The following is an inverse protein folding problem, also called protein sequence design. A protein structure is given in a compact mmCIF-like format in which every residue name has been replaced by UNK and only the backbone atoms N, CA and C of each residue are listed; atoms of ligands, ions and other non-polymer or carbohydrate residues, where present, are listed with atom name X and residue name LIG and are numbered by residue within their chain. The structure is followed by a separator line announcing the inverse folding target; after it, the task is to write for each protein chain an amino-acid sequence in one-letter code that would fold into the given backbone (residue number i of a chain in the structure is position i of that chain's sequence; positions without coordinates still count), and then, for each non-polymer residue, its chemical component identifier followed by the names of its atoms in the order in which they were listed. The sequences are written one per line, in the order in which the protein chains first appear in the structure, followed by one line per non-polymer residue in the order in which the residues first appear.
data_IF_590044283196
#
_entry.id   IF_590044283196
#
_cell.length_a   1.000
_cell.length_b   1.000
_cell.length_c   1.000
_cell.angle_alpha   90.00
_cell.angle_beta   90.00
_cell.angle_gamma   90.00
#
_symmetry.space_group_name_H-M   'P 1'
#
loop_
_entity.id
_entity.type
_entity.pdbx_description
1 polymer ?
#
# COMPACT_ATOMS: atom_id res chain seq x y z
N UNK A 1 16.73 -38.01 -37.04
CA UNK A 1 15.62 -37.07 -36.72
C UNK A 1 15.44 -37.71 -35.46
N UNK A 2 15.15 -36.95 -34.49
CA UNK A 2 14.64 -37.85 -32.74
C UNK A 2 13.75 -37.69 -33.53
N UNK A 3 13.09 -39.52 -33.16
CA UNK A 3 11.60 -40.04 -33.05
C UNK A 3 11.01 -39.00 -32.06
N UNK A 4 9.38 -38.83 -32.41
CA UNK A 4 8.78 -38.03 -31.22
C UNK A 4 8.86 -39.20 -29.93
N UNK A 5 9.10 -38.42 -28.89
CA UNK A 5 9.04 -38.93 -27.07
C UNK A 5 8.16 -38.07 -26.29
N UNK A 6 7.53 -38.45 -26.17
CA UNK A 6 6.33 -37.72 -24.98
C UNK A 6 7.28 -36.99 -24.04
N UNK A 7 8.14 -37.74 -23.36
CA UNK A 7 9.14 -37.18 -22.46
C UNK A 7 10.08 -35.80 -22.90
N UNK A 8 9.57 -35.39 -24.36
CA UNK A 8 9.80 -34.19 -24.83
C UNK A 8 9.08 -33.08 -24.87
N UNK A 9 7.59 -33.54 -24.30
CA UNK A 9 6.64 -32.41 -23.81
C UNK A 9 6.94 -31.60 -22.40
N UNK A 10 6.83 -30.44 -22.66
CA UNK A 10 7.00 -29.21 -21.74
C UNK A 10 5.89 -29.06 -21.27
N UNK A 11 5.70 -29.34 -19.86
CA UNK A 11 4.86 -28.56 -18.81
C UNK A 11 5.16 -27.47 -18.20
N UNK A 12 5.03 -26.48 -18.31
CA UNK A 12 5.16 -25.32 -17.50
C UNK A 12 4.58 -24.49 -16.22
N UNK A 13 6.18 -24.87 -15.51
CA UNK A 13 6.05 -24.47 -14.50
C UNK A 13 7.39 -24.01 -13.91
N UNK A 14 7.64 -22.79 -13.11
CA UNK A 14 8.86 -22.34 -12.71
C UNK A 14 8.75 -20.89 -11.80
N UNK A 15 9.88 -20.17 -11.62
CA UNK A 15 10.04 -19.58 -10.68
C UNK A 15 10.96 -18.31 -11.25
N UNK A 16 10.50 -16.98 -11.32
CA UNK A 16 10.93 -16.17 -12.01
C UNK A 16 11.25 -15.07 -11.23
N UNK A 17 13.08 -14.53 -11.56
CA UNK A 17 13.86 -13.71 -10.69
C UNK A 17 13.83 -12.59 -11.59
N UNK A 18 14.24 -11.72 -10.66
CA UNK A 18 14.89 -10.41 -11.14
C UNK A 18 16.09 -9.77 -10.25
N UNK A 19 17.32 -9.30 -11.09
CA UNK A 19 18.21 -8.14 -10.18
C UNK A 19 18.71 -7.51 -10.65
N UNK A 20 18.28 -5.94 -10.33
CA UNK A 20 18.28 -4.91 -10.33
C UNK A 20 20.01 -4.60 -10.76
N UNK A 21 20.54 -3.69 -11.70
CA UNK A 21 22.05 -3.32 -11.64
C UNK A 21 22.57 -2.93 -9.86
N UNK A 22 21.34 -2.05 -9.50
CA UNK A 22 21.88 -1.42 -8.38
C UNK A 22 21.49 -2.46 -7.51
N UNK A 23 21.84 -4.00 -7.18
CA UNK A 23 21.77 -4.97 -6.38
C UNK A 23 22.37 -5.91 -6.61
N UNK A 24 22.72 -6.94 -5.45
CA UNK A 24 23.98 -7.72 -5.46
C UNK A 24 22.92 -9.25 -5.69
N UNK A 25 22.02 -9.11 -6.09
CA UNK A 25 20.86 -10.53 -5.23
C UNK A 25 19.52 -10.59 -5.94
N UNK A 26 19.29 -11.56 -6.29
CA UNK A 26 18.10 -11.65 -7.33
C UNK A 26 17.00 -11.84 -6.35
N UNK A 27 15.57 -10.93 -6.47
CA UNK A 27 14.38 -11.01 -6.04
C UNK A 27 13.60 -11.55 -6.30
N UNK A 28 13.09 -12.93 -6.01
CA UNK A 28 11.45 -13.42 -6.38
C UNK A 28 10.66 -12.82 -6.55
N UNK A 29 10.00 -12.78 -7.79
CA UNK A 29 8.85 -11.96 -8.33
C UNK A 29 7.63 -12.87 -6.76
N UNK A 30 7.76 -14.15 -6.90
CA UNK A 30 6.65 -14.78 -6.10
C UNK A 30 5.51 -15.61 -7.51
N UNK A 31 4.35 -15.66 -7.37
CA UNK A 31 3.47 -16.17 -8.09
C UNK A 31 3.27 -15.51 -9.72
N UNK A 32 3.54 -16.10 -10.73
CA UNK A 32 3.53 -15.38 -12.32
C UNK A 32 3.18 -16.80 -12.97
N UNK A 33 1.59 -16.46 -12.87
CA UNK A 33 0.72 -17.92 -13.82
C UNK A 33 1.31 -17.70 -15.24
N UNK A 34 1.98 -16.51 -16.04
CA UNK A 34 1.97 -16.53 -17.07
C UNK A 34 3.13 -15.77 -17.45
N UNK A 35 4.42 -16.61 -18.26
CA UNK A 35 5.19 -16.40 -18.64
C UNK A 35 5.59 -16.85 -20.36
N UNK A 36 5.83 -15.81 -20.99
CA UNK A 36 5.71 -15.55 -22.36
C UNK A 36 7.36 -15.28 -23.22
N UNK A 37 7.76 -15.61 -24.21
CA UNK A 37 9.19 -14.98 -24.71
C UNK A 37 8.80 -14.65 -25.61
N UNK A 38 8.61 -13.70 -26.83
CA UNK A 38 8.66 -13.49 -27.95
C UNK A 38 10.19 -13.09 -28.77
N UNK A 39 10.35 -13.51 -29.83
CA UNK A 39 11.39 -13.48 -30.31
C UNK A 39 11.03 -12.52 -31.90
N UNK A 40 11.21 -11.08 -31.98
CA UNK A 40 11.43 -10.27 -33.42
C UNK A 40 12.77 -9.92 -33.89
N UNK A 41 12.74 -10.39 -35.16
CA UNK A 41 13.62 -10.27 -36.42
C UNK A 41 12.75 -9.72 -37.19
N UNK A 42 13.63 -8.55 -37.68
CA UNK A 42 13.12 -7.71 -38.63
C UNK A 42 13.81 -7.96 -39.82
N UNK A 43 13.55 -8.01 -41.19
CA UNK A 43 13.74 -8.55 -42.28
C UNK A 43 13.98 -7.49 -43.26
N UNK A 44 15.16 -6.74 -43.71
CA UNK A 44 15.22 -5.74 -44.77
C UNK A 44 15.52 -6.85 -46.04
N UNK A 45 14.05 -7.00 -47.14
CA UNK A 45 14.63 -7.42 -48.57
C UNK A 45 14.73 -5.85 -49.33
N UNK A 46 15.20 -6.61 -50.55
CA UNK A 46 15.69 -6.24 -51.71
C UNK A 46 15.53 -6.96 -52.76
N UNK A 47 14.38 -6.10 -53.88
CA UNK A 47 13.70 -6.10 -54.67
C UNK A 47 14.29 -5.62 -55.98
N UNK A 48 14.91 -6.62 -56.68
CA UNK A 48 15.33 -6.18 -58.06
C UNK A 48 14.37 -5.53 -59.06
N UNK A 49 15.41 -4.51 -59.68
CA UNK A 49 14.62 -3.18 -60.31
C UNK A 49 14.80 -3.77 -62.11
N UNK A 50 15.31 -4.78 -62.59
CA UNK A 50 15.57 -5.05 -63.91
C UNK A 50 14.59 -5.60 -64.82
N UNK A 51 13.46 -5.94 -63.86
CA UNK A 51 12.22 -6.82 -64.83
C UNK A 51 10.65 -5.77 -63.96
N UNK A 52 9.69 -6.04 -64.94
CA UNK A 52 8.75 -4.83 -64.73
C UNK A 52 7.82 -5.74 -63.78
N UNK A 53 7.80 -7.20 -63.00
CA UNK A 53 7.50 -7.70 -61.97
C UNK A 53 8.66 -7.63 -60.63
N UNK A 54 8.45 -6.94 -59.69
CA UNK A 54 9.47 -6.69 -58.85
C UNK A 54 9.52 -8.14 -58.06
N UNK A 55 10.88 -9.39 -58.33
CA UNK A 55 11.26 -10.14 -58.04
C UNK A 55 12.21 -9.14 -56.61
N UNK A 56 12.13 -10.36 -55.16
CA UNK A 56 12.48 -10.35 -54.36
C UNK A 56 14.38 -11.14 -54.46
N UNK A 57 15.45 -10.47 -54.70
CA UNK A 57 16.36 -10.97 -54.90
C UNK A 57 17.22 -11.20 -53.60
N UNK A 58 16.76 -10.44 -52.54
CA UNK A 58 17.77 -10.32 -51.36
C UNK A 58 16.90 -10.33 -49.94
N UNK A 59 17.19 -11.08 -48.84
CA UNK A 59 16.98 -10.57 -47.78
C UNK A 59 18.35 -10.76 -46.51
N UNK A 60 18.26 -9.79 -45.92
CA UNK A 60 19.14 -9.46 -45.01
C UNK A 60 18.60 -9.30 -43.37
N UNK A 61 18.72 -9.70 -42.73
CA UNK A 61 18.49 -9.36 -41.09
C UNK A 61 19.08 -8.19 -40.86
N UNK A 62 17.88 -6.83 -40.20
CA UNK A 62 18.18 -5.79 -39.86
C UNK A 62 18.14 -5.72 -38.54
N UNK A 63 17.07 -5.84 -37.98
CA UNK A 63 17.12 -6.23 -36.32
C UNK A 63 16.93 -7.77 -35.81
N UNK A 64 17.40 -7.88 -34.38
CA UNK A 64 17.39 -8.91 -33.68
C UNK A 64 16.69 -8.81 -32.43
N UNK A 65 15.71 -9.00 -31.91
CA UNK A 65 14.78 -8.78 -30.44
C UNK A 65 14.58 -9.99 -29.80
N UNK A 66 14.59 -9.66 -28.27
CA UNK A 66 13.53 -10.42 -27.61
C UNK A 66 13.07 -9.75 -26.33
N UNK A 67 11.63 -10.13 -26.18
CA UNK A 67 11.06 -9.76 -25.09
C UNK A 67 10.26 -10.77 -24.09
N UNK A 68 9.98 -10.78 -23.15
CA UNK A 68 9.16 -11.53 -22.14
C UNK A 68 7.99 -10.61 -21.78
N UNK A 69 7.22 -11.21 -21.21
CA UNK A 69 6.04 -10.61 -21.02
C UNK A 69 5.49 -11.84 -19.91
N UNK A 70 5.47 -11.15 -18.74
CA UNK A 70 4.69 -11.87 -17.72
C UNK A 70 3.88 -11.34 -16.61
N UNK A 71 2.93 -12.12 -15.79
CA UNK A 71 1.74 -11.22 -14.77
C UNK A 71 2.56 -11.52 -13.73
N UNK A 72 2.84 -10.74 -12.48
CA UNK A 72 3.24 -11.22 -11.30
C UNK A 72 1.40 -10.60 -10.36
N UNK A 73 1.16 -11.83 -9.30
CA UNK A 73 0.27 -11.77 -8.57
C UNK A 73 0.09 -11.35 -7.57
N UNK A 74 1.84 -10.93 -7.16
CA UNK A 74 2.11 -10.67 -5.88
C UNK A 74 1.92 -9.26 -5.55
N UNK A 75 1.53 -8.55 -5.09
CA UNK A 75 0.90 -7.05 -4.59
C UNK A 75 2.16 -6.64 -3.31
N UNK A 76 3.27 -7.21 -3.23
CA UNK A 76 4.58 -6.71 -2.46
C UNK A 76 5.34 -5.42 -2.56
N UNK A 77 6.09 -4.82 -1.86
CA UNK A 77 6.33 -3.70 -1.49
C UNK A 77 7.33 -3.40 -2.87
N UNK A 78 8.27 -4.72 -2.81
CA UNK A 78 9.54 -4.57 -3.70
C UNK A 78 8.73 -5.24 -5.20
N UNK A 79 7.55 -5.44 -5.64
CA UNK A 79 7.24 -5.97 -6.62
C UNK A 79 6.59 -4.29 -7.39
N UNK A 80 5.91 -3.71 -6.23
CA UNK A 80 5.41 -2.18 -6.64
C UNK A 80 6.67 -1.47 -7.06
N UNK A 81 7.66 -1.41 -6.09
CA UNK A 81 8.88 -0.14 -6.43
C UNK A 81 9.69 -0.76 -7.91
N UNK A 82 9.42 -2.03 -8.37
CA UNK A 82 10.01 -2.16 -9.74
C UNK A 82 8.90 -2.11 -10.85
N UNK A 83 7.50 -2.23 -10.55
CA UNK A 83 6.36 -1.61 -11.40
C UNK A 83 6.42 -0.53 -11.64
N UNK A 84 6.51 0.51 -10.83
CA UNK A 84 6.02 1.52 -10.51
C UNK A 84 7.63 2.60 -11.05
N UNK A 85 8.76 1.78 -11.17
CA UNK A 85 10.04 2.60 -11.37
C UNK A 85 10.59 3.28 -10.22
N UNK A 86 10.32 2.63 -9.02
CA UNK A 86 10.33 3.41 -7.73
C UNK A 86 11.84 3.25 -7.60
N UNK A 87 12.41 4.12 -6.48
CA UNK A 87 13.74 4.69 -5.84
C UNK A 87 14.31 3.98 -4.77
N UNK A 88 13.34 2.96 -4.48
CA UNK A 88 13.24 1.84 -3.46
C UNK A 88 12.09 2.23 -2.30
N UNK A 89 12.02 1.31 -1.37
CA UNK A 89 11.33 1.55 -0.29
C UNK A 89 11.05 2.55 0.73
N UNK A 90 10.21 3.35 0.70
CA UNK A 90 10.69 4.62 1.80
C UNK A 90 9.85 4.19 3.03
N UNK A 91 10.54 3.60 4.29
CA UNK A 91 10.00 3.56 5.30
C UNK A 91 9.60 4.66 5.99
N UNK A 92 8.16 4.65 6.66
CA UNK A 92 8.06 5.84 7.36
C UNK A 92 7.23 5.29 8.23
N UNK A 93 7.25 6.02 9.68
CA UNK A 93 6.66 5.89 11.08
C UNK A 93 6.18 6.75 11.29
N UNK A 94 4.44 5.90 11.97
CA UNK A 94 3.68 7.03 12.87
C UNK A 94 3.91 6.39 13.95
N UNK A 95 4.34 7.27 15.14
CA UNK A 95 4.61 6.93 16.51
C UNK A 95 3.33 6.83 17.21
N UNK A 96 2.52 6.57 18.16
CA UNK A 96 1.68 6.62 19.20
C UNK A 96 1.77 8.07 19.29
N UNK A 97 0.29 8.64 19.82
CA UNK A 97 0.24 9.54 20.06
C UNK A 97 -1.46 10.50 19.89
N UNK A 98 -1.44 11.78 20.01
CA UNK A 98 -2.78 12.10 20.25
C UNK A 98 -3.12 13.55 19.61
N UNK A 99 -3.78 13.54 18.71
CA UNK A 99 -4.66 14.89 18.26
C UNK A 99 -5.52 15.32 19.50
N UNK A 100 -5.36 16.67 19.91
CA UNK A 100 -5.53 17.10 21.11
C UNK A 100 -6.62 18.28 20.48
N UNK A 101 -7.44 18.71 20.20
CA UNK A 101 -8.55 20.03 19.50
C UNK A 101 -7.53 20.27 18.05
N UNK A 102 -6.94 19.27 17.11
CA UNK A 102 -6.37 19.99 15.90
C UNK A 102 -7.25 20.35 15.46
N UNK A 103 -7.61 21.66 15.08
CA UNK A 103 -8.35 22.31 14.24
C UNK A 103 -8.00 22.07 12.55
N UNK A 104 -9.04 21.55 11.67
CA UNK A 104 -9.17 21.12 10.31
C UNK A 104 -10.05 22.14 9.54
N UNK A 105 -9.34 22.41 8.52
CA UNK A 105 -10.59 23.07 7.46
C UNK A 105 -11.18 22.04 6.67
N UNK A 106 -12.47 22.34 6.57
CA UNK A 106 -13.14 21.10 6.14
C UNK A 106 -14.26 22.13 5.12
N UNK A 107 -14.36 21.40 4.29
CA UNK A 107 -15.22 21.88 2.91
C UNK A 107 -16.54 20.71 2.58
N UNK A 108 -17.98 21.70 2.58
CA UNK A 108 -18.80 20.58 2.23
C UNK A 108 -18.51 19.34 1.27
N UNK A 109 -19.16 18.14 1.96
CA UNK A 109 -18.97 16.58 0.99
C UNK A 109 -17.84 16.32 0.13
N UNK A 110 -16.60 16.99 0.98
CA UNK A 110 -15.77 16.58 0.95
C UNK A 110 -14.66 16.04 1.42
N UNK A 111 -13.55 14.56 1.56
CA UNK A 111 -12.76 14.01 2.64
C UNK A 111 -11.82 15.32 2.42
N UNK A 112 -11.26 14.91 3.72
CA UNK A 112 -9.79 15.91 4.37
C UNK A 112 -9.27 15.08 5.18
N UNK A 113 -7.78 14.90 4.83
CA UNK A 113 -6.88 14.04 5.41
C UNK A 113 -6.27 14.41 7.07
N UNK A 114 -6.81 13.48 7.80
CA UNK A 114 -6.51 14.12 9.44
C UNK A 114 -4.77 13.97 9.36
N UNK A 115 -4.08 13.08 8.68
CA UNK A 115 -2.47 13.16 8.86
C UNK A 115 -2.01 11.83 9.87
N UNK A 116 -3.67 10.98 10.27
CA UNK A 116 -3.39 10.06 11.28
C UNK A 116 -4.19 8.83 10.91
N UNK A 117 -3.45 7.36 10.98
CA UNK A 117 -3.80 6.24 10.57
C UNK A 117 -4.49 5.48 12.01
N UNK A 118 -5.59 4.63 12.18
CA UNK A 118 -5.51 3.94 13.20
C UNK A 118 -6.45 4.91 14.75
N UNK A 119 -7.31 5.71 14.44
CA UNK A 119 -7.59 6.68 15.64
C UNK A 119 -8.87 6.01 16.28
N UNK A 120 -8.81 6.06 17.74
CA UNK A 120 -9.42 6.34 18.55
C UNK A 120 -9.95 6.98 19.44
N UNK A 121 -11.07 6.96 20.15
CA UNK A 121 -10.64 7.20 22.01
C UNK A 121 -11.71 6.40 22.72
N UNK A 122 -11.10 7.14 24.25
CA UNK A 122 -11.55 6.22 25.06
C UNK A 122 -13.27 6.35 25.42
N UNK A 123 -14.00 5.67 25.90
CA UNK A 123 -15.15 5.93 26.12
C UNK A 123 -15.52 5.33 27.55
N UNK A 124 -15.91 6.29 28.45
CA UNK A 124 -16.16 5.91 30.04
C UNK A 124 -17.21 6.29 30.04
N UNK A 125 -18.13 5.81 30.37
CA UNK A 125 -19.71 5.55 30.85
C UNK A 125 -19.70 5.19 32.27
N UNK A 126 -19.84 6.33 32.97
CA UNK A 126 -19.76 7.11 34.50
C UNK A 126 -21.68 7.27 35.34
N UNK A 127 -21.51 7.00 36.54
CA UNK A 127 -22.53 7.03 37.22
C UNK A 127 -22.74 8.34 37.47
N UNK A 128 -23.79 9.16 38.36
CA UNK A 128 -24.25 10.41 38.60
C UNK A 128 -22.43 11.22 39.37
N UNK A 129 -22.63 12.50 38.97
CA UNK A 129 -21.32 12.95 39.20
C UNK A 129 -21.64 13.90 40.20
N UNK A 130 -20.15 13.59 41.37
CA UNK A 130 -20.30 14.81 42.53
C UNK A 130 -19.13 16.41 42.45
N UNK A 131 -19.75 17.06 43.47
CA UNK A 131 -18.52 17.97 43.54
C UNK A 131 -18.18 18.67 42.30
N UNK A 132 -19.29 18.99 40.84
CA UNK A 132 -18.77 20.00 39.87
C UNK A 132 -19.64 18.97 38.87
N UNK A 133 -19.68 19.62 37.06
CA UNK A 133 -19.38 19.36 36.40
C UNK A 133 -18.05 18.91 36.00
N UNK A 134 -18.34 17.43 34.94
CA UNK A 134 -16.30 17.45 34.65
C UNK A 134 -16.21 18.40 33.32
N UNK A 135 -14.85 19.17 32.82
CA UNK A 135 -14.55 20.27 32.06
C UNK A 135 -14.26 19.55 31.04
N UNK A 136 -13.98 19.64 29.56
CA UNK A 136 -13.99 19.70 28.85
C UNK A 136 -12.55 20.12 28.34
N UNK A 137 -11.23 19.02 28.54
CA UNK A 137 -9.87 19.46 28.32
C UNK A 137 -9.10 19.51 29.75
N UNK A 138 -9.97 18.64 31.10
CA UNK A 138 -9.32 18.57 32.00
C UNK A 138 -8.51 17.58 32.04
N UNK A 139 -7.76 16.73 33.09
CA UNK A 139 -7.18 15.50 32.97
C UNK A 139 -8.08 14.80 34.21
N UNK A 140 -8.86 13.91 34.04
CA UNK A 140 -9.09 12.41 35.13
C UNK A 140 -8.15 11.92 35.45
N UNK A 141 -8.09 11.10 36.56
CA UNK A 141 -7.57 10.35 37.54
C UNK A 141 -8.45 8.97 38.08
N UNK A 142 -7.98 8.03 37.41
CA UNK A 142 -8.43 6.58 38.39
C UNK A 142 -7.94 6.46 39.80
N UNK A 143 -8.89 6.56 40.82
CA UNK A 143 -8.69 6.52 42.32
C UNK A 143 -7.55 4.79 42.62
N UNK A 144 -8.14 3.80 41.83
CA UNK A 144 -7.33 2.36 42.17
C UNK A 144 -6.29 2.30 41.14
N UNK A 145 -6.73 2.24 40.00
CA UNK A 145 -5.72 1.60 38.98
C UNK A 145 -4.99 3.24 38.39
N UNK A 146 -4.73 4.51 38.99
CA UNK A 146 -3.98 5.57 38.17
C UNK A 146 -3.92 5.67 37.31
N UNK A 147 -4.79 5.36 36.29
CA UNK A 147 -4.91 5.90 34.92
C UNK A 147 -5.18 7.19 35.06
N UNK A 148 -4.96 7.71 33.50
CA UNK A 148 -5.30 9.22 33.39
C UNK A 148 -5.74 9.54 31.73
N UNK A 149 -6.59 10.20 32.01
CA UNK A 149 -6.78 10.77 30.63
C UNK A 149 -7.20 11.73 30.08
N UNK A 150 -7.27 12.88 29.27
CA UNK A 150 -7.58 14.25 29.30
C UNK A 150 -9.14 14.05 28.49
N UNK A 151 -10.20 14.63 29.04
CA UNK A 151 -11.78 14.63 28.47
C UNK A 151 -11.63 15.48 27.12
N UNK A 152 -11.75 14.72 26.23
CA UNK A 152 -12.08 15.60 24.75
C UNK A 152 -13.81 15.52 24.14
N UNK A 153 -14.42 15.13 25.14
CA UNK A 153 -15.80 15.39 25.51
C UNK A 153 -16.48 14.79 26.64
N UNK A 154 -17.19 15.81 27.37
CA UNK A 154 -17.98 15.41 28.59
C UNK A 154 -19.78 15.40 28.14
N UNK A 155 -20.67 14.18 28.34
CA UNK A 155 -21.77 14.51 28.32
C UNK A 155 -22.92 14.22 29.32
N UNK A 156 -22.76 14.95 30.38
CA UNK A 156 -23.80 15.28 31.30
C UNK A 156 -25.10 14.35 31.49
N UNK A 157 -25.85 14.46 30.15
CA UNK A 157 -26.95 14.28 30.50
C UNK A 157 -27.05 12.84 29.86
N UNK A 158 -26.23 12.39 29.10
CA UNK A 158 -25.64 10.91 28.91
C UNK A 158 -24.79 10.14 29.77
N UNK A 159 -24.05 10.64 30.28
CA UNK A 159 -23.49 10.12 31.20
C UNK A 159 -22.15 9.22 31.24
N UNK A 160 -21.63 9.79 30.31
CA UNK A 160 -20.06 9.35 29.81
C UNK A 160 -19.36 10.37 29.10
N UNK A 161 -18.14 10.14 29.39
CA UNK A 161 -16.40 11.24 28.62
C UNK A 161 -16.18 10.39 27.30
N UNK A 162 -15.71 11.17 26.63
CA UNK A 162 -15.15 11.03 25.63
C UNK A 162 -13.72 11.35 26.05
N UNK A 163 -12.77 10.79 26.05
CA UNK A 163 -11.39 10.94 26.49
C UNK A 163 -10.63 10.38 25.80
N UNK A 164 -9.11 11.32 25.46
CA UNK A 164 -7.82 11.02 24.89
C UNK A 164 -6.44 11.22 25.88
N UNK A 165 -5.97 10.90 25.20
CA UNK A 165 -4.07 10.82 26.13
C UNK A 165 -4.00 9.60 27.02
N UNK A 166 -4.45 8.50 26.83
CA UNK A 166 -4.78 7.64 27.55
C UNK A 166 -3.77 6.98 28.05
N UNK A 167 -3.35 7.10 29.64
CA UNK A 167 -2.46 6.48 30.08
C UNK A 167 -2.57 5.12 30.90
N UNK A 168 -2.19 3.96 31.10
CA UNK A 168 -2.80 2.92 31.79
C UNK A 168 -3.98 2.25 31.19
N UNK A 169 -4.75 1.94 32.49
CA UNK A 169 -6.25 0.89 32.40
C UNK A 169 -7.43 1.10 32.86
N UNK A 170 -8.41 2.26 32.80
CA UNK A 170 -9.62 2.42 33.79
C UNK A 170 -10.49 1.18 34.03
N UNK A 171 -10.17 0.93 35.61
CA UNK A 171 -10.99 -0.76 36.20
C UNK A 171 -12.73 -0.21 36.14
N UNK A 172 -13.34 -0.84 35.88
CA UNK A 172 -14.96 -0.36 35.92
C UNK A 172 -15.64 -0.66 37.72
N UNK A 173 -15.68 -0.23 38.10
CA UNK A 173 -16.48 0.28 39.39
C UNK A 173 -15.50 1.36 39.90
N UNK A 174 -14.43 1.38 39.54
CA UNK A 174 -13.64 2.70 40.21
C UNK A 174 -13.92 4.27 39.94
N UNK A 175 -13.50 5.03 41.18
CA UNK A 175 -13.68 6.35 40.91
C UNK A 175 -12.77 7.49 40.07
N UNK A 176 -13.39 7.98 39.47
CA UNK A 176 -12.74 8.88 38.73
C UNK A 176 -12.68 10.32 38.88
N UNK A 177 -11.86 11.00 39.22
CA UNK A 177 -11.50 12.81 39.68
C UNK A 177 -10.99 13.56 38.64
N UNK A 178 -11.66 14.65 38.50
CA UNK A 178 -11.18 15.53 37.34
C UNK A 178 -9.70 16.40 37.93
N UNK A 179 -9.54 16.88 37.40
CA UNK A 179 -7.90 17.65 37.73
C UNK A 179 -8.04 18.58 38.20
N UNK A 180 -9.33 19.70 37.65
CA UNK A 180 -9.35 21.35 37.59
C UNK A 180 -10.71 21.12 38.00
N UNK A 181 -12.10 20.41 37.87
CA UNK A 181 -13.07 20.86 38.28
C UNK A 181 -13.85 19.71 39.84
N UNK A 182 -12.34 18.97 40.01
CA UNK A 182 -12.34 18.06 41.74
C UNK A 182 -14.07 17.51 41.04
N UNK A 183 -14.03 17.29 39.79
CA UNK A 183 -15.84 16.32 40.23
C UNK A 183 -15.31 14.65 40.14
N UNK A 184 -16.05 14.27 40.76
CA UNK A 184 -16.11 12.58 40.65
C UNK A 184 -17.37 11.76 40.36
N UNK A 185 -16.66 10.87 39.74
CA UNK A 185 -17.68 10.06 39.36
C UNK A 185 -17.29 8.21 39.16
N UNK A 186 -18.56 7.41 39.32
CA UNK A 186 -17.95 6.10 39.53
C UNK A 186 -18.04 5.44 38.27
N UNK A 187 -16.81 4.69 37.70
CA UNK A 187 -16.96 4.44 36.18
C UNK A 187 -18.51 3.13 35.79
N UNK A 188 -18.95 2.94 35.04
CA UNK A 188 -19.64 1.86 35.03
C UNK A 188 -18.40 1.13 33.88
N UNK A 189 -18.09 1.52 32.70
CA UNK A 189 -17.35 0.99 31.86
C UNK A 189 -16.44 1.64 31.31
N UNK A 190 -15.41 0.95 30.79
CA UNK A 190 -14.47 1.83 30.00
C UNK A 190 -14.09 1.24 29.03
N UNK A 191 -14.08 1.96 27.63
CA UNK A 191 -14.00 1.13 26.12
C UNK A 191 -13.55 1.86 25.01
N UNK A 192 -12.22 1.47 24.43
CA UNK A 192 -11.87 1.71 23.55
C UNK A 192 -12.59 1.83 22.31
N UNK A 193 -13.25 3.53 21.48
CA UNK A 193 -13.70 3.15 20.32
C UNK A 193 -13.28 3.52 19.29
N UNK A 194 -13.20 2.93 17.94
CA UNK A 194 -12.49 3.78 16.48
C UNK A 194 -13.43 4.67 16.16
N UNK A 195 -13.20 6.05 16.51
CA UNK A 195 -14.29 6.95 16.12
C UNK A 195 -13.32 8.04 16.77
N UNK A 196 -13.68 9.46 16.50
CA UNK A 196 -12.99 10.57 17.30
C UNK A 196 -14.07 11.23 17.79
N UNK A 197 -13.83 12.45 18.21
CA UNK A 197 -14.67 13.20 18.72
C UNK A 197 -14.25 14.65 17.71
N UNK A 198 -15.41 15.14 17.20
CA UNK A 198 -15.25 16.90 16.32
C UNK A 198 -16.46 17.48 17.21
N UNK A 199 -15.68 18.72 17.19
CA UNK A 199 -16.34 19.64 18.18
C UNK A 199 -16.45 21.32 17.28
N UNK A 200 -17.02 22.27 17.57
CA UNK A 200 -16.81 23.39 17.32
C UNK A 200 -15.85 24.44 17.63
N UNK A 201 -15.07 24.22 19.08
CA UNK A 201 -13.61 24.89 19.14
C UNK A 201 -13.03 24.03 20.12
N UNK A 202 -12.16 24.60 20.12
CA UNK A 202 -10.55 23.94 21.15
C UNK A 202 -11.64 23.68 22.77
N UNK A 203 -12.03 24.36 23.16
CA UNK A 203 -12.82 24.08 24.17
C UNK A 203 -13.71 23.76 23.68
N UNK A 204 -14.52 22.39 23.68
CA UNK A 204 -15.87 22.47 22.88
C UNK A 204 -17.16 23.08 23.57
N UNK A 205 -18.04 23.14 22.88
CA UNK A 205 -19.32 23.62 23.28
C UNK A 205 -20.27 22.71 23.07
N UNK A 206 -19.87 22.42 21.79
CA UNK A 206 -21.19 21.95 20.42
C UNK A 206 -20.06 20.06 20.45
N UNK A 207 -20.41 19.04 20.42
CA UNK A 207 -20.05 17.78 20.00
C UNK A 207 -20.91 17.68 18.24
N UNK A 208 -19.97 17.97 17.62
CA UNK A 208 -21.11 17.11 16.12
C UNK A 208 -20.95 15.58 15.86
N UNK A 209 -21.96 15.64 15.66
CA UNK A 209 -23.19 14.15 15.35
C UNK A 209 -22.80 12.87 14.34
N UNK A 210 -22.01 11.96 14.33
CA UNK A 210 -21.68 11.12 13.28
C UNK A 210 -23.04 10.54 12.44
N UNK A 211 -22.28 10.84 10.93
CA UNK A 211 -23.93 10.56 10.02
C UNK A 211 -24.85 11.82 9.49
N UNK A 212 -24.75 12.82 10.82
CA UNK A 212 -25.83 14.05 10.73
C UNK A 212 -24.61 15.28 10.27
N UNK A 213 -23.49 15.47 10.72
CA UNK A 213 -22.68 16.59 10.52
C UNK A 213 -21.42 15.84 9.48
N UNK A 214 -20.88 15.08 10.07
CA UNK A 214 -19.86 14.59 9.23
C UNK A 214 -20.08 13.32 8.85
N UNK A 215 -18.99 12.52 7.83
CA UNK A 215 -18.72 10.92 8.38
C UNK A 215 -17.46 10.84 7.92
N UNK A 216 -17.08 9.30 8.48
CA UNK A 216 -15.28 9.56 8.71
C UNK A 216 -14.90 7.80 8.04
N UNK A 217 -13.93 7.92 7.49
CA UNK A 217 -13.29 6.70 7.03
C UNK A 217 -11.93 7.00 7.86
N UNK A 218 -12.11 5.44 8.92
CA UNK A 218 -10.96 5.63 10.03
C UNK A 218 -9.69 4.84 9.10
N UNK A 219 -10.03 4.17 7.88
CA UNK A 219 -9.20 3.28 7.40
C UNK A 219 -8.02 3.71 6.41
N UNK A 220 -8.81 4.64 5.92
CA UNK A 220 -7.73 6.10 5.33
C UNK A 220 -7.25 7.44 6.31
N UNK A 221 -8.03 7.44 7.55
CA UNK A 221 -7.79 8.44 8.07
C UNK A 221 -8.91 10.15 7.95
N UNK A 222 -9.59 9.47 7.18
CA UNK A 222 -10.29 10.89 6.64
C UNK A 222 -11.48 11.40 7.15
N UNK A 223 -11.73 12.34 7.19
CA UNK A 223 -13.39 12.95 7.53
C UNK A 223 -13.72 14.09 6.83
N UNK A 224 -14.75 13.42 6.45
CA UNK A 224 -16.14 14.47 5.29
C UNK A 224 -17.00 15.36 6.10
N UNK A 225 -17.33 16.30 5.91
CA UNK A 225 -18.28 17.31 6.64
C UNK A 225 -19.11 16.97 5.51
N UNK A 226 -20.78 16.70 6.47
CA UNK A 226 -21.92 16.60 5.25
C UNK A 226 -22.58 18.46 4.96
N UNK A 227 -22.83 18.42 4.14
CA UNK A 227 -23.92 19.83 3.53
C UNK A 227 -24.99 20.05 4.01
N UNK A 228 -25.85 18.50 4.74
CA UNK A 228 -26.70 19.00 5.53
C UNK A 228 -26.15 19.51 6.92
N UNK A 229 -25.27 19.15 7.60
CA UNK A 229 -24.64 19.26 8.84
C UNK A 229 -24.24 20.80 9.15
N UNK A 230 -24.07 21.37 11.09
CA UNK A 230 -23.79 22.06 11.30
C UNK A 230 -22.39 22.70 11.27
N UNK A 231 -21.81 21.72 11.27
CA UNK A 231 -20.38 22.42 10.97
C UNK A 231 -19.99 23.32 9.56
N UNK A 232 -19.00 24.88 10.08
CA UNK A 232 -18.82 25.80 9.21
C UNK A 232 -17.69 25.08 8.09
N UNK A 233 -16.20 26.07 8.65
CA UNK A 233 -15.46 26.11 7.37
C UNK A 233 -14.57 25.46 8.15
N UNK A 234 -14.38 25.01 9.75
CA UNK A 234 -13.17 24.50 10.27
C UNK A 234 -14.09 23.61 11.49
N UNK A 235 -13.86 22.31 11.58
CA UNK A 235 -13.75 21.51 12.83
C UNK A 235 -13.20 21.63 14.00
N UNK A 236 -12.92 21.02 15.02
CA UNK A 236 -11.62 20.59 16.04
C UNK A 236 -11.81 19.54 15.88
N UNK A 237 -10.77 18.15 15.55
CA UNK A 237 -10.74 17.14 16.05
C UNK A 237 -10.06 16.70 16.99
N UNK A 238 -10.31 15.66 17.95
CA UNK A 238 -9.90 14.91 19.21
C UNK A 238 -9.77 13.82 19.03
N UNK A 239 -8.61 12.85 18.95
CA UNK A 239 -8.66 11.55 18.80
C UNK A 239 -7.66 10.70 19.22
N UNK A 240 -7.23 9.70 19.71
CA UNK A 240 -5.91 9.00 20.04
C UNK A 240 -5.29 8.03 18.86
N UNK A 241 -4.52 8.06 18.49
CA UNK A 241 -3.58 6.95 17.03
C UNK A 241 -2.71 6.55 17.50
N UNK A 242 -2.37 4.94 17.08
CA UNK A 242 -1.86 4.09 17.76
C UNK A 242 -1.08 4.46 16.35
N UNK A 243 0.91 3.58 17.23
CA UNK A 243 1.90 3.39 16.57
C UNK A 243 1.54 2.59 14.92
N UNK A 244 2.48 2.98 14.26
CA UNK A 244 2.11 2.39 12.77
C UNK A 244 3.44 2.30 11.75
N UNK A 245 4.06 1.54 11.17
CA UNK A 245 5.42 1.34 10.13
C UNK A 245 4.05 1.52 8.98
N UNK A 246 4.78 2.60 7.85
CA UNK A 246 4.09 2.79 6.87
C UNK A 246 5.39 2.55 5.87
N UNK A 247 4.81 1.92 4.91
CA UNK A 247 6.16 1.43 3.53
C UNK A 247 5.43 2.94 2.05
N UNK A 248 6.19 3.46 1.67
CA UNK A 248 5.61 4.05 0.25
C UNK A 248 6.81 4.45 -0.59
N UNK A 249 6.57 4.30 -1.73
CA UNK A 249 7.08 4.33 -2.60
C UNK A 249 6.85 5.58 -3.74
N UNK A 250 8.31 6.13 -4.24
CA UNK A 250 7.97 7.65 -4.83
C UNK A 250 8.00 6.59 -6.36
N UNK A 251 6.83 6.36 -6.95
CA UNK A 251 6.75 6.32 -8.07
C UNK A 251 7.25 7.05 -9.49
N UNK A 252 7.57 6.52 -10.50
CA UNK A 252 8.74 7.41 -11.78
C UNK A 252 9.67 7.97 -10.92
N UNK A 253 10.20 7.99 -10.07
CA UNK A 253 11.57 8.32 -9.77
C UNK A 253 12.95 7.77 -10.73
N UNK A 254 12.93 6.75 -10.93
CA UNK A 254 13.38 6.50 -11.88
C UNK A 254 12.89 6.18 -13.77
N UNK A 255 13.93 6.55 -14.47
CA UNK A 255 13.15 6.30 -15.75
C UNK A 255 13.39 5.26 -16.25
N UNK A 256 14.13 3.89 -15.76
CA UNK A 256 14.08 2.98 -16.17
C UNK A 256 14.56 1.76 -14.95
N UNK A 257 13.84 0.26 -15.62
CA UNK A 257 14.92 -0.26 -14.15
C UNK A 257 15.54 -1.54 -14.84
N UNK A 258 17.48 -1.30 -15.04
CA UNK A 258 17.39 -2.54 -16.14
C UNK A 258 18.26 -3.43 -15.18
N UNK A 259 18.59 -4.76 -15.57
CA UNK A 259 19.17 -5.76 -14.29
C UNK A 259 19.05 -6.90 -15.60
N UNK A 260 19.16 -8.21 -14.33
CA UNK A 260 19.36 -9.82 -14.98
C UNK A 260 17.88 -10.53 -14.96
N UNK A 261 17.16 -11.18 -15.77
CA UNK A 261 16.24 -12.06 -15.58
C UNK A 261 16.47 -13.45 -15.54
N UNK A 262 16.19 -13.90 -14.60
CA UNK A 262 16.28 -15.63 -14.41
C UNK A 262 15.13 -16.54 -14.29
N UNK A 263 14.53 -17.46 -15.06
CA UNK A 263 13.92 -18.38 -15.10
C UNK A 263 14.45 -19.53 -14.49
N UNK A 264 13.81 -20.08 -13.92
CA UNK A 264 14.04 -22.03 -13.37
C UNK A 264 13.35 -22.64 -13.51
N UNK A 265 13.25 -23.35 -14.33
CA UNK A 265 11.92 -24.59 -14.08
C UNK A 265 11.65 -25.40 -12.91
N UNK A 266 10.35 -25.84 -12.88
CA UNK A 266 10.17 -26.54 -11.58
C UNK A 266 9.56 -27.82 -12.19
N UNK A 267 9.24 -27.80 -13.34
CA UNK A 267 8.40 -29.43 -13.57
C UNK A 267 9.03 -30.31 -13.20
N UNK A 268 8.89 -31.43 -13.20
CA UNK A 268 8.73 -33.25 -12.57
C UNK A 268 8.77 -33.68 -14.10
N UNK A 269 7.75 -33.10 -14.82
CA UNK A 269 7.78 -34.03 -15.99
C UNK A 269 8.14 -32.80 -17.23
N UNK A 270 8.56 -33.56 -18.27
CA UNK A 270 9.67 -32.94 -19.67
C UNK A 270 11.04 -32.18 -19.67
N UNK A 271 11.32 -31.58 -20.24
CA UNK A 271 12.93 -30.91 -20.48
C UNK A 271 12.91 -29.66 -19.35
N UNK A 272 13.68 -29.57 -18.37
CA UNK A 272 13.93 -28.39 -17.50
C UNK A 272 14.74 -27.17 -18.25
N UNK A 273 14.40 -26.02 -19.33
CA UNK A 273 14.90 -24.62 -19.85
C UNK A 273 15.41 -24.06 -18.75
N UNK A 274 15.86 -23.85 -18.06
CA UNK A 274 16.61 -22.58 -17.66
C UNK A 274 16.91 -21.59 -18.84
N UNK A 275 16.13 -20.42 -18.18
CA UNK A 275 16.64 -18.51 -19.37
C UNK A 275 17.53 -17.93 -18.07
N UNK A 276 17.89 -17.51 -19.02
CA UNK A 276 19.24 -16.39 -18.19
C UNK A 276 18.96 -14.94 -19.30
N UNK A 277 18.39 -14.29 -18.96
CA UNK A 277 19.06 -12.63 -19.74
C UNK A 277 20.00 -11.91 -18.84
N UNK A 278 20.96 -11.30 -19.69
CA UNK A 278 22.18 -10.82 -19.01
C UNK A 278 21.74 -9.14 -18.67
N UNK A 279 21.24 -8.77 -19.28
CA UNK A 279 20.55 -7.76 -19.57
C UNK A 279 19.28 -6.88 -19.83
N UNK A 280 17.89 -6.78 -19.37
CA UNK A 280 16.78 -6.92 -19.32
C UNK A 280 16.54 -5.53 -18.95
N UNK A 281 15.61 -4.82 -19.46
CA UNK A 281 15.09 -3.97 -19.38
C UNK A 281 13.47 -3.51 -19.25
N UNK A 282 12.88 -3.90 -18.15
CA UNK A 282 11.98 -3.77 -17.14
C UNK A 282 10.73 -2.29 -16.94
N UNK A 283 9.57 -2.97 -17.73
CA UNK A 283 8.47 -1.90 -17.70
C UNK A 283 7.35 -2.43 -17.76
N UNK A 284 6.19 -1.87 -17.39
CA UNK A 284 4.68 -1.90 -16.96
C UNK A 284 4.37 -2.59 -18.43
N UNK A 285 3.37 -3.57 -18.37
CA UNK A 285 2.81 -4.42 -19.92
C UNK A 285 1.43 -3.45 -19.74
N UNK A 286 1.38 -2.27 -20.14
CA UNK A 286 -0.45 -1.46 -20.04
C UNK A 286 -0.63 -1.35 -18.81
N UNK A 287 -1.51 -1.76 -17.78
CA UNK A 287 -2.22 -0.98 -16.43
C UNK A 287 -1.80 -1.71 -15.43
N UNK A 288 -1.82 -1.18 -14.12
CA UNK A 288 -1.85 -2.35 -12.88
C UNK A 288 -2.90 -1.53 -12.52
N UNK A 289 -4.44 -3.22 -12.41
CA UNK A 289 -5.34 -2.99 -11.76
C UNK A 289 -5.54 -2.85 -9.95
N UNK A 290 -5.73 -1.87 -9.53
CA UNK A 290 -5.90 -2.02 -8.18
C UNK A 290 -7.59 -2.04 -7.30
N UNK A 291 -8.42 -2.19 -8.43
CA UNK A 291 -9.77 -2.55 -7.77
C UNK A 291 -10.25 -3.41 -9.12
N UNK A 292 -10.01 -4.64 -9.05
CA UNK A 292 -10.25 -5.60 -10.14
C UNK A 292 -11.41 -6.66 -9.50
N UNK A 293 -12.47 -7.66 -10.37
CA UNK A 293 -13.26 -8.57 -10.18
C UNK A 293 -12.85 -10.07 -9.90
N UNK A 294 -11.14 -10.27 -10.61
CA UNK A 294 -10.62 -10.90 -10.63
C UNK A 294 -9.30 -10.58 -9.77
N UNK A 295 -8.80 -11.44 -9.17
CA UNK A 295 -7.12 -11.56 -8.88
C UNK A 295 -6.48 -9.91 -9.49
N UNK A 296 -6.03 -9.59 -8.81
CA UNK A 296 -5.02 -8.25 -10.03
C UNK A 296 -3.96 -8.70 -10.18
N UNK A 297 -3.43 -8.32 -11.14
CA UNK A 297 -2.23 -8.95 -11.39
C UNK A 297 -1.35 -7.66 -12.04
N UNK A 298 0.11 -7.65 -11.87
CA UNK A 298 1.17 -6.55 -12.22
C UNK A 298 1.36 -7.15 -13.56
N UNK A 299 1.05 -6.12 -14.86
CA UNK A 299 1.52 -7.31 -15.84
C UNK A 299 2.73 -5.81 -16.37
N UNK A 300 3.85 -7.34 -16.85
CA UNK A 300 5.03 -6.92 -16.92
C UNK A 300 5.66 -7.11 -18.18
N UNK A 301 6.63 -6.35 -18.67
CA UNK A 301 7.17 -6.82 -19.94
C UNK A 301 8.84 -5.90 -19.55
N UNK A 302 9.72 -7.77 -20.16
CA UNK A 302 11.44 -7.18 -19.98
C UNK A 302 11.67 -7.81 -21.41
N UNK A 303 12.19 -6.22 -21.77
CA UNK A 303 12.88 -6.09 -23.01
C UNK A 303 14.52 -6.67 -22.70
N UNK A 304 15.19 -7.40 -23.93
CA UNK A 304 16.13 -8.14 -23.83
C UNK A 304 17.29 -7.62 -24.54
N UNK A 305 18.07 -6.80 -24.04
CA UNK A 305 19.14 -5.70 -24.39
C UNK A 305 20.39 -6.25 -25.08
N UNK A 306 20.92 -6.02 -25.95
CA UNK A 306 22.29 -6.45 -26.54
C UNK A 306 23.67 -6.17 -25.30
N UNK A 307 24.23 -7.40 -24.49
CA UNK A 307 25.27 -7.24 -24.03
C UNK A 307 26.33 -8.02 -24.63
N UNK A 308 26.81 -7.77 -25.75
CA UNK A 308 27.96 -8.14 -26.73
C UNK A 308 29.41 -7.67 -25.90
N UNK A 309 29.67 -6.80 -25.00
CA UNK A 309 30.86 -6.75 -24.03
C UNK A 309 31.37 -7.73 -23.27
N UNK A 310 30.05 -8.67 -22.16
CA UNK A 310 30.26 -9.61 -21.97
C UNK A 310 29.81 -10.62 -22.18
N UNK A 311 29.31 -11.06 -23.24
CA UNK A 311 28.43 -12.29 -24.01
C UNK A 311 28.25 -12.31 -25.22
N UNK A 312 29.70 -12.28 -25.78
CA UNK A 312 29.51 -12.21 -27.56
C UNK A 312 28.97 -13.04 -28.45
N UNK A 313 28.84 -14.70 -28.30
CA UNK A 313 28.58 -15.42 -28.67
C UNK A 313 26.86 -15.62 -28.39
N UNK A 314 26.34 -15.02 -26.56
CA UNK A 314 24.97 -15.09 -26.41
C UNK A 314 24.42 -13.60 -25.93
N UNK A 315 24.44 -12.60 -26.86
CA UNK A 315 24.82 -11.36 -26.39
C UNK A 315 22.70 -11.07 -25.30
N UNK A 316 21.66 -12.11 -25.83
CA UNK A 316 20.65 -11.63 -25.05
C UNK A 316 20.52 -12.54 -24.06
N UNK A 317 20.67 -13.41 -23.94
CA UNK A 317 20.25 -14.65 -23.12
C UNK A 317 20.60 -15.87 -23.15
N UNK A 318 20.89 -16.70 -22.14
CA UNK A 318 21.31 -18.21 -22.37
C UNK A 318 19.87 -19.05 -22.42
N UNK A 319 19.95 -19.67 -22.76
CA UNK A 319 18.60 -21.38 -22.44
C UNK A 319 19.82 -22.39 -22.30
N UNK A 320 19.63 -23.18 -21.04
CA UNK A 320 20.53 -23.98 -20.45
C UNK A 320 19.25 -25.32 -20.08
N UNK A 321 19.95 -26.44 -21.08
CA UNK A 321 19.21 -27.58 -19.96
C UNK A 321 19.45 -28.36 -19.00
N UNK A 322 18.75 -28.35 -17.94
CA UNK A 322 19.12 -28.94 -16.53
C UNK A 322 18.52 -30.33 -16.31
N UNK A 323 19.80 -31.45 -16.74
CA UNK A 323 19.66 -32.81 -16.46
C UNK A 323 19.38 -33.56 -15.37
#
# INVERSE_FOLDING_TARGET
MLAPNTNNYFYGSGRLYFKSNTESGFLALGNVPKLEIEIAIEKQTHYSSQEGTRLKDKERIAEKGATASFDMEEYSAENLNLAFLGDGIQNGSQPTGTLDAQEITVINDRFVDLGKLDLSLLRIDHGSVTDGPFDAGETITGTTSSATAKIAWADDTNQYLECINVSGTFEDGEIITGGTSTATALISSATTKKDVVVANAATPTTRYTLGTDYSLDLAGGLIRKLSTGSISTSCFVSADYAAKTVKSIRALANSEVTGELLFIPTSDDGPRWKIEGWKVSLSINGAVGLITEDVGSIPMTAEFLADTENHPDEPFYRATEII
#
